data_IF_714150968295
#
_entry.id   IF_714150968295
#
_cell.length_a   1.000
_cell.length_b   1.000
_cell.length_c   1.000
_cell.angle_alpha   90.00
_cell.angle_beta   90.00
_cell.angle_gamma   90.00
#
_symmetry.space_group_name_H-M   'P 1'
#
loop_
_entity.id
_entity.type
_entity.pdbx_description
1 polymer ?
#
# COMPACT_ATOMS: atom_id res chain seq x y z
N UNK A 1 -58.20 20.03 22.77
CA UNK A 1 -56.87 19.12 22.23
C UNK A 1 -55.85 20.39 21.37
N UNK A 2 -55.71 20.97 22.33
CA UNK A 2 -55.06 22.09 21.91
C UNK A 2 -53.46 22.36 22.76
N UNK A 3 -53.00 21.54 23.67
CA UNK A 3 -52.32 21.45 24.62
C UNK A 3 -51.14 20.91 24.71
N UNK A 4 -50.96 19.79 24.03
CA UNK A 4 -49.85 18.31 23.80
C UNK A 4 -49.08 18.58 22.91
N UNK A 5 -49.36 19.75 22.37
CA UNK A 5 -48.00 19.38 20.80
C UNK A 5 -47.34 20.81 21.20
N UNK A 6 -46.84 21.30 22.46
CA UNK A 6 -45.58 22.37 23.11
C UNK A 6 -44.82 21.56 23.27
N UNK A 7 -44.62 20.45 23.85
CA UNK A 7 -43.91 19.79 24.98
C UNK A 7 -42.81 18.71 24.37
N UNK A 8 -43.33 18.51 22.89
CA UNK A 8 -42.37 17.63 22.02
C UNK A 8 -41.59 18.31 21.37
N UNK A 9 -41.69 19.45 20.90
CA UNK A 9 -40.63 20.36 20.00
C UNK A 9 -39.16 21.25 21.03
N UNK A 10 -39.45 20.79 22.41
CA UNK A 10 -38.51 21.83 23.63
C UNK A 10 -37.58 20.61 23.42
N UNK A 11 -37.73 19.20 23.65
CA UNK A 11 -37.02 18.28 23.99
C UNK A 11 -36.11 17.52 22.46
N UNK A 12 -35.86 18.27 21.41
CA UNK A 12 -34.66 17.81 20.48
C UNK A 12 -33.98 19.24 20.15
N UNK A 13 -33.87 20.05 21.10
CA UNK A 13 -32.90 20.78 20.98
C UNK A 13 -31.52 20.76 22.27
N UNK A 14 -31.64 19.75 22.37
CA UNK A 14 -30.42 19.48 23.21
C UNK A 14 -29.54 18.61 22.01
N UNK A 15 -28.95 19.51 21.30
CA UNK A 15 -28.17 19.41 20.03
C UNK A 15 -26.66 19.27 20.78
N UNK A 16 -25.77 18.30 21.54
CA UNK A 16 -24.99 18.45 21.61
C UNK A 16 -23.76 19.32 21.25
N UNK A 17 -23.96 20.61 22.21
CA UNK A 17 -22.79 21.52 22.81
C UNK A 17 -21.69 20.29 23.76
N UNK A 18 -21.22 19.74 22.27
CA UNK A 18 -19.42 19.44 22.59
C UNK A 18 -19.19 21.35 23.35
N UNK A 19 -18.20 20.85 24.19
CA UNK A 19 -17.65 21.77 25.03
C UNK A 19 -16.47 22.75 23.67
N UNK A 20 -17.21 23.70 22.65
CA UNK A 20 -15.85 23.95 22.19
C UNK A 20 -14.70 24.60 23.66
N UNK A 21 -14.32 24.02 23.88
CA UNK A 21 -13.05 24.38 24.85
C UNK A 21 -12.18 25.60 24.33
N UNK A 22 -12.43 26.34 24.48
CA UNK A 22 -11.90 27.77 24.40
C UNK A 22 -10.52 27.69 24.33
N UNK A 23 -9.75 27.94 23.73
CA UNK A 23 -8.23 27.48 23.83
C UNK A 23 -7.67 28.44 24.90
N UNK A 24 -6.98 28.25 25.74
CA UNK A 24 -6.09 29.17 26.52
C UNK A 24 -5.46 29.61 25.63
N UNK A 25 -4.82 31.01 25.60
CA UNK A 25 -4.25 31.45 24.54
C UNK A 25 -2.52 31.02 25.23
N UNK A 26 -1.55 30.25 24.77
CA UNK A 26 -0.51 29.47 24.91
C UNK A 26 -0.94 27.79 25.35
N UNK A 27 -1.73 27.15 24.82
CA UNK A 27 -1.92 26.15 25.15
C UNK A 27 -1.15 25.32 23.84
N UNK A 28 -0.34 24.99 23.53
CA UNK A 28 0.36 23.75 22.91
C UNK A 28 -0.45 21.97 22.74
N UNK A 29 -0.06 21.97 21.17
CA UNK A 29 -0.60 20.60 21.20
C UNK A 29 -0.35 19.80 22.42
N UNK A 30 1.34 19.35 22.02
CA UNK A 30 1.73 18.61 23.08
C UNK A 30 1.51 18.49 24.69
N UNK A 31 0.70 19.69 25.26
CA UNK A 31 0.15 20.11 26.61
C UNK A 31 -0.79 19.32 26.34
N UNK A 32 -1.82 19.52 25.38
CA UNK A 32 -3.28 19.08 25.29
C UNK A 32 -3.20 17.19 24.74
N UNK A 33 -2.13 16.97 24.52
CA UNK A 33 -1.55 15.17 24.06
C UNK A 33 -1.80 14.60 25.56
N UNK A 34 -0.96 15.23 26.57
CA UNK A 34 -0.07 15.25 27.46
C UNK A 34 -1.42 15.20 28.62
N UNK A 35 -1.89 16.47 28.78
CA UNK A 35 -3.54 16.28 29.31
C UNK A 35 -4.45 15.13 29.42
N UNK A 36 -4.51 14.44 28.03
CA UNK A 36 -5.11 13.26 28.28
C UNK A 36 -6.18 13.24 26.86
N UNK A 37 -6.31 14.83 26.25
CA UNK A 37 -7.49 15.28 25.18
C UNK A 37 -6.73 14.10 23.69
N UNK A 38 -7.79 13.66 23.53
CA UNK A 38 -8.34 11.90 22.39
C UNK A 38 -8.21 13.06 21.14
N UNK A 39 -9.69 14.31 20.75
CA UNK A 39 -9.53 14.72 19.71
C UNK A 39 -9.44 15.86 19.21
N UNK A 40 -8.45 16.52 18.74
CA UNK A 40 -7.31 17.55 18.78
C UNK A 40 -7.94 18.09 17.04
N UNK A 41 -8.39 19.26 17.15
CA UNK A 41 -9.16 20.06 15.81
C UNK A 41 -7.52 21.29 15.67
N UNK A 42 -7.06 21.24 14.39
CA UNK A 42 -6.26 22.59 13.77
C UNK A 42 -7.36 23.57 14.03
N UNK A 43 -6.96 24.50 14.47
CA UNK A 43 -8.27 25.93 14.26
C UNK A 43 -6.99 26.89 13.03
N UNK A 44 -5.72 27.20 13.20
CA UNK A 44 -5.09 27.26 12.65
C UNK A 44 -3.45 26.65 11.94
N UNK A 45 -2.56 27.06 11.31
CA UNK A 45 -1.08 26.36 10.75
C UNK A 45 -0.75 26.28 12.17
N UNK A 46 0.57 25.72 12.65
CA UNK A 46 0.86 25.40 13.73
C UNK A 46 2.62 25.08 13.17
N UNK A 47 3.46 26.05 14.20
CA UNK A 47 4.92 25.11 14.24
C UNK A 47 4.67 24.06 15.53
N UNK A 48 5.19 23.34 15.40
CA UNK A 48 5.28 22.22 16.36
C UNK A 48 5.29 20.82 16.52
N UNK A 49 6.56 20.39 16.80
CA UNK A 49 6.53 18.96 16.73
C UNK A 49 5.86 17.76 18.51
N UNK A 50 5.02 16.95 17.34
CA UNK A 50 4.11 16.19 18.72
C UNK A 50 4.96 14.65 18.77
N UNK A 51 4.60 14.42 19.61
CA UNK A 51 4.61 13.05 19.87
C UNK A 51 3.48 12.56 20.75
N UNK A 52 2.93 11.26 20.14
CA UNK A 52 2.14 10.45 20.34
C UNK A 52 2.35 9.24 21.94
N UNK A 53 2.30 9.58 22.85
CA UNK A 53 3.22 8.49 23.92
C UNK A 53 2.76 7.13 23.83
N UNK A 54 3.35 6.36 24.82
CA UNK A 54 2.48 4.70 24.54
C UNK A 54 1.67 5.17 25.71
N UNK A 55 0.42 4.28 25.26
CA UNK A 55 -0.79 4.59 26.13
C UNK A 55 -1.84 5.29 25.61
N UNK A 56 -1.65 6.03 24.92
CA UNK A 56 -2.03 7.18 24.36
C UNK A 56 -2.81 7.02 22.93
N UNK A 57 -4.30 7.37 22.93
CA UNK A 57 -4.85 7.27 21.36
C UNK A 57 -5.40 8.90 21.24
N UNK A 58 -5.11 9.54 20.37
CA UNK A 58 -5.23 10.54 19.66
C UNK A 58 -6.22 10.22 18.35
N UNK A 59 -6.91 11.39 17.73
CA UNK A 59 -7.27 11.88 16.55
C UNK A 59 -6.81 13.08 16.48
N UNK A 60 -5.86 13.80 15.54
CA UNK A 60 -5.94 14.80 14.85
C UNK A 60 -6.62 15.12 13.62
N UNK A 61 -7.59 16.26 13.67
CA UNK A 61 -8.19 17.01 12.48
C UNK A 61 -7.36 18.10 11.76
N UNK A 62 -6.68 17.88 10.77
CA UNK A 62 -5.81 18.91 9.90
C UNK A 62 -6.55 20.10 9.45
N UNK A 63 -7.97 19.78 9.70
CA UNK A 63 -9.10 20.83 9.02
C UNK A 63 -8.55 22.15 8.14
N UNK A 64 -7.61 21.53 7.27
CA UNK A 64 -7.30 22.77 6.48
C UNK A 64 -6.00 22.85 6.46
N UNK A 65 -5.49 23.02 8.00
CA UNK A 65 -4.25 23.60 8.19
C UNK A 65 -3.08 22.89 8.12
N UNK A 66 -1.58 23.57 8.38
CA UNK A 66 -0.70 23.07 8.41
C UNK A 66 0.00 22.65 9.53
N UNK A 67 0.27 21.56 9.82
CA UNK A 67 1.48 21.57 11.22
C UNK A 67 2.73 21.15 10.60
N UNK A 68 3.38 21.71 10.98
CA UNK A 68 5.09 21.95 10.57
C UNK A 68 5.48 21.72 11.81
N UNK A 69 7.31 20.95 11.73
CA UNK A 69 7.91 20.70 12.88
C UNK A 69 8.80 22.20 13.49
N UNK A 70 9.10 21.58 14.62
CA UNK A 70 10.30 22.64 15.30
C UNK A 70 11.45 22.10 15.17
N UNK A 71 12.26 23.20 14.95
CA UNK A 71 13.76 23.34 14.67
C UNK A 71 14.34 21.39 14.67
N UNK A 72 15.49 21.00 13.55
CA UNK A 72 15.70 19.37 14.27
C UNK A 72 15.02 17.98 14.75
N UNK A 73 13.46 18.32 14.49
CA UNK A 73 12.71 16.91 15.22
C UNK A 73 11.89 16.51 14.02
N UNK A 74 11.19 15.80 14.23
CA UNK A 74 9.96 15.15 13.13
C UNK A 74 8.78 15.74 13.18
N UNK A 75 8.08 15.75 12.85
CA UNK A 75 6.66 16.59 13.04
C UNK A 75 6.00 16.01 14.10
N UNK A 76 5.83 14.82 13.24
CA UNK A 76 4.73 13.83 14.39
C UNK A 76 5.70 12.43 14.72
N UNK A 77 5.77 12.40 15.78
CA UNK A 77 6.19 11.00 16.55
C UNK A 77 5.08 10.31 17.19
N UNK A 78 4.89 8.98 16.73
CA UNK A 78 4.22 7.90 17.51
C UNK A 78 5.09 7.25 18.17
N UNK A 79 5.30 7.53 19.57
CA UNK A 79 5.82 6.16 20.62
C UNK A 79 5.28 5.09 20.44
N UNK A 80 6.29 3.76 20.70
CA UNK A 80 5.47 2.57 20.68
C UNK A 80 4.78 2.48 22.05
N UNK A 81 3.46 2.02 21.26
CA UNK A 81 2.40 1.48 22.54
C UNK A 81 1.39 3.37 22.19
N UNK A 82 1.47 3.92 21.56
CA UNK A 82 0.92 5.31 20.55
C UNK A 82 -0.19 4.49 19.81
N UNK A 83 -1.53 5.00 20.05
CA UNK A 83 -2.12 5.34 18.51
C UNK A 83 -2.50 6.48 17.49
N UNK A 84 -2.27 7.01 16.84
CA UNK A 84 -2.91 8.02 16.43
C UNK A 84 -3.79 8.28 14.74
N UNK A 85 -4.85 8.71 14.92
CA UNK A 85 -5.49 9.09 13.52
C UNK A 85 -5.18 10.39 13.08
N UNK A 86 -4.72 10.59 11.51
CA UNK A 86 -5.15 11.32 11.32
C UNK A 86 -6.12 11.89 10.41
N UNK A 87 -7.08 13.13 10.15
CA UNK A 87 -8.28 12.96 9.58
C UNK A 87 -8.53 14.64 9.04
N UNK A 88 -8.52 14.90 7.83
CA UNK A 88 -9.57 16.05 7.62
C UNK A 88 -8.15 16.27 6.54
N UNK A 89 -8.78 17.62 5.98
CA UNK A 89 -7.52 18.46 5.10
C UNK A 89 -6.87 18.81 5.34
N UNK A 90 -5.41 19.47 4.49
CA UNK A 90 -4.49 19.89 5.43
C UNK A 90 -3.22 19.40 4.57
N UNK A 91 -2.07 20.25 5.51
CA UNK A 91 -0.78 19.31 5.34
C UNK A 91 -0.05 19.04 6.65
N UNK A 92 0.85 18.03 6.72
CA UNK A 92 1.99 17.66 7.97
C UNK A 92 3.15 17.68 6.57
N UNK A 93 3.59 18.93 7.24
CA UNK A 93 5.35 19.13 6.70
C UNK A 93 6.41 18.79 7.23
N UNK A 94 7.87 18.93 7.15
CA UNK A 94 8.77 18.72 7.89
C UNK A 94 10.00 19.61 7.30
N UNK A 95 10.11 20.31 7.90
CA UNK A 95 11.50 21.57 7.48
C UNK A 95 13.08 21.52 7.66
N UNK A 96 12.98 20.45 8.06
CA UNK A 96 14.23 19.74 8.71
C UNK A 96 15.31 18.85 8.00
N UNK A 97 16.89 19.05 8.03
CA UNK A 97 17.40 17.84 7.33
C UNK A 97 17.33 16.86 8.51
N UNK A 98 17.00 15.85 7.61
CA UNK A 98 17.32 14.19 8.34
C UNK A 98 15.84 14.01 9.48
N UNK A 99 14.99 14.59 9.14
CA UNK A 99 13.40 14.14 9.74
C UNK A 99 12.43 14.14 9.02
N UNK A 100 11.52 13.28 9.59
CA UNK A 100 10.29 13.08 8.86
C UNK A 100 9.10 14.35 8.88
N UNK A 101 7.69 13.83 8.62
CA UNK A 101 6.82 14.18 8.65
C UNK A 101 6.23 13.18 9.57
N UNK A 102 6.07 11.92 9.26
CA UNK A 102 5.72 11.24 10.32
C UNK A 102 6.48 10.14 10.82
N UNK A 103 7.13 10.10 11.72
CA UNK A 103 7.82 8.79 12.28
C UNK A 103 7.07 7.62 13.39
N UNK A 104 6.93 6.66 12.91
CA UNK A 104 5.98 5.65 13.49
C UNK A 104 6.60 4.38 13.96
N UNK A 105 6.60 4.43 15.59
CA UNK A 105 6.93 3.18 15.95
C UNK A 105 5.83 2.86 16.86
N UNK A 106 4.59 3.14 16.47
CA UNK A 106 3.08 2.53 17.30
C UNK A 106 2.18 2.23 16.13
N UNK A 107 1.00 2.64 16.11
CA UNK A 107 -0.09 2.60 15.48
C UNK A 107 -0.60 3.86 14.87
N UNK A 108 -0.69 3.95 13.80
CA UNK A 108 -0.83 5.03 12.60
C UNK A 108 -2.08 4.63 11.78
N UNK A 109 -3.23 5.33 12.23
CA UNK A 109 -4.15 5.74 10.60
C UNK A 109 -4.29 6.72 9.92
N UNK A 110 -4.04 7.11 8.69
CA UNK A 110 -4.24 8.08 7.97
C UNK A 110 -5.30 8.56 7.25
N UNK A 111 -6.11 9.22 6.87
CA UNK A 111 -7.66 9.33 6.44
C UNK A 111 -7.54 10.30 5.50
N UNK A 112 -6.71 11.24 5.40
CA UNK A 112 -6.56 12.28 4.50
C UNK A 112 -5.07 13.53 5.13
N UNK A 113 -5.10 14.12 4.18
CA UNK A 113 -4.10 15.20 4.68
C UNK A 113 -2.77 14.96 3.49
N UNK A 114 -2.36 15.90 3.27
CA UNK A 114 -1.04 15.73 2.13
C UNK A 114 0.35 16.36 3.53
N UNK A 115 1.00 15.00 2.60
CA UNK A 115 2.47 14.59 3.66
C UNK A 115 3.90 14.89 2.94
N UNK A 116 4.83 16.13 3.21
CA UNK A 116 5.69 16.37 2.04
C UNK A 116 6.92 17.35 3.13
N UNK A 117 8.18 17.18 2.63
CA UNK A 117 9.11 17.66 3.24
C UNK A 117 9.54 18.87 2.61
N UNK A 118 8.87 20.29 2.25
CA UNK A 118 8.91 21.05 1.45
C UNK A 118 10.16 21.99 1.35
N UNK A 119 10.69 22.08 2.20
CA UNK A 119 11.88 23.26 2.69
C UNK A 119 13.23 22.11 2.06
N UNK A 120 13.29 20.77 2.40
CA UNK A 120 14.42 19.91 1.85
C UNK A 120 14.66 19.93 0.43
N UNK A 121 15.95 20.66 0.22
CA UNK A 121 16.70 20.32 -1.06
C UNK A 121 17.68 19.86 -1.33
N UNK A 122 17.66 18.80 -0.52
CA UNK A 122 18.67 18.42 -0.83
C UNK A 122 20.33 18.17 -0.04
N UNK A 123 21.05 17.37 -0.41
CA UNK A 123 22.92 18.02 0.00
C UNK A 123 23.46 18.57 -0.74
N UNK A 124 23.08 18.77 -1.96
CA UNK A 124 23.97 19.83 -2.56
C UNK A 124 24.65 19.89 -3.24
N UNK A 125 24.80 18.50 -3.92
CA UNK A 125 26.34 17.75 -4.46
C UNK A 125 25.86 17.88 -6.12
N UNK A 126 25.69 18.90 -6.66
CA UNK A 126 25.25 18.55 -8.65
C UNK A 126 26.19 17.63 -9.13
N UNK A 127 25.19 16.79 -9.90
CA UNK A 127 25.79 15.63 -11.13
C UNK A 127 25.83 14.48 -9.85
N UNK A 128 25.77 14.38 -9.16
CA UNK A 128 25.56 12.97 -8.09
C UNK A 128 23.97 12.52 -8.14
N UNK A 129 23.49 11.48 -7.85
CA UNK A 129 21.91 11.23 -7.42
C UNK A 129 21.47 11.92 -6.10
N UNK A 130 21.94 12.12 -5.13
CA UNK A 130 21.66 13.03 -4.31
C UNK A 130 21.35 14.98 -4.40
N UNK A 131 21.25 15.22 -5.46
CA UNK A 131 21.88 17.03 -5.89
C UNK A 131 20.81 17.29 -5.93
N UNK A 132 19.78 16.90 -5.42
CA UNK A 132 18.21 17.13 -5.67
C UNK A 132 17.44 16.24 -4.91
N UNK A 133 17.74 16.19 -3.74
CA UNK A 133 17.33 15.29 -2.63
C UNK A 133 16.78 15.87 -1.46
N UNK A 134 15.89 14.60 -0.70
CA UNK A 134 15.32 14.47 0.14
C UNK A 134 16.69 14.40 1.01
N UNK A 135 17.00 14.66 2.59
CA UNK A 135 17.75 14.28 2.99
C UNK A 135 17.42 12.75 4.03
N UNK A 136 16.01 12.99 4.09
CA UNK A 136 15.55 11.73 5.14
C UNK A 136 14.19 11.10 4.23
N UNK A 137 13.31 10.45 4.75
CA UNK A 137 11.84 10.24 4.33
C UNK A 137 10.81 10.77 4.38
N UNK A 138 10.00 10.79 4.37
CA UNK A 138 8.62 12.11 4.76
C UNK A 138 7.60 11.12 5.37
N UNK A 139 7.86 9.73 5.23
CA UNK A 139 6.95 9.14 6.07
C UNK A 139 8.16 7.57 6.69
N UNK A 140 8.16 7.79 7.65
CA UNK A 140 8.85 6.28 8.46
C UNK A 140 7.81 5.65 9.00
N UNK A 141 7.79 4.29 9.04
CA UNK A 141 6.62 3.37 9.27
C UNK A 141 7.72 2.08 10.12
N UNK A 142 7.72 2.35 11.40
CA UNK A 142 8.35 0.89 12.29
C UNK A 142 7.23 0.35 12.73
N UNK A 143 6.19 0.85 12.67
CA UNK A 143 5.05 -0.06 13.38
C UNK A 143 3.71 0.17 12.91
N UNK A 144 2.75 0.06 12.87
CA UNK A 144 1.85 -0.51 12.09
C UNK A 144 0.87 0.83 11.54
N UNK A 145 1.12 0.89 10.56
CA UNK A 145 0.42 1.87 9.65
C UNK A 145 -0.73 1.55 8.30
N UNK A 146 -1.69 2.28 8.65
CA UNK A 146 -3.00 1.65 7.31
C UNK A 146 -3.46 3.57 7.00
N UNK A 147 -3.15 3.39 5.57
CA UNK A 147 -3.09 5.13 4.44
C UNK A 147 -4.44 4.86 3.76
N UNK A 148 -5.12 5.39 3.99
CA UNK A 148 -6.65 5.62 3.66
C UNK A 148 -6.95 6.45 2.08
N UNK A 149 -7.64 5.88 0.95
CA UNK A 149 -7.82 7.20 0.02
C UNK A 149 -8.12 8.75 0.50
N UNK A 150 -8.08 9.62 -0.18
CA UNK A 150 -7.51 10.82 0.12
C UNK A 150 -6.74 11.76 0.93
N UNK A 151 -5.57 10.59 1.13
CA UNK A 151 -4.14 11.09 1.35
C UNK A 151 -3.26 11.39 0.06
N UNK A 152 -2.47 12.50 0.38
CA UNK A 152 -1.25 12.87 -0.80
C UNK A 152 0.01 12.34 0.44
N UNK A 153 0.74 11.91 -0.42
CA UNK A 153 2.28 11.77 0.18
C UNK A 153 3.00 12.24 -1.24
N UNK A 154 4.08 13.40 -1.03
CA UNK A 154 4.60 13.75 -1.90
C UNK A 154 6.39 14.51 -1.61
N UNK A 155 6.82 14.18 -2.77
CA UNK A 155 8.37 15.23 -1.99
C UNK A 155 8.94 15.11 -3.63
N UNK A 156 9.52 16.04 -4.05
CA UNK A 156 10.23 16.35 -5.11
C UNK A 156 12.31 16.33 -4.99
N UNK A 157 12.13 15.60 -3.95
CA UNK A 157 13.96 15.10 -3.83
C UNK A 157 13.70 13.56 -4.23
N UNK A 158 15.17 13.34 -4.89
CA UNK A 158 15.46 12.29 -5.29
C UNK A 158 16.59 11.50 -4.79
N UNK A 159 17.39 12.09 -3.57
CA UNK A 159 18.17 11.35 -2.83
C UNK A 159 18.19 10.26 -1.74
N UNK A 160 16.79 10.45 -0.94
CA UNK A 160 16.16 9.47 -0.05
C UNK A 160 14.98 9.07 -0.68
N UNK A 161 14.48 7.61 -0.28
CA UNK A 161 13.57 7.17 -0.62
C UNK A 161 12.42 7.73 0.33
N UNK A 162 10.62 8.16 -0.41
CA UNK A 162 9.95 8.77 0.59
C UNK A 162 9.08 8.25 1.19
N UNK A 163 8.53 6.76 1.03
CA UNK A 163 7.99 6.29 1.85
C UNK A 163 8.27 4.94 2.41
N UNK A 164 8.98 4.85 3.37
CA UNK A 164 9.96 3.46 4.19
C UNK A 164 9.00 2.84 5.41
N UNK A 165 8.95 1.68 5.25
CA UNK A 165 8.62 0.51 6.02
C UNK A 165 9.51 -0.54 6.14
N UNK A 166 9.11 -0.93 7.42
CA UNK A 166 10.73 -1.75 7.81
C UNK A 166 11.51 -0.65 8.68
N UNK A 167 13.23 -1.62 8.64
CA UNK A 167 13.67 -1.40 9.49
C UNK A 167 15.04 -0.80 8.89
N UNK A 168 15.44 0.40 8.04
CA UNK A 168 16.55 0.80 7.14
C UNK A 168 17.42 -0.01 7.22
N UNK A 169 17.52 -0.99 5.97
CA UNK A 169 18.03 -2.15 5.65
C UNK A 169 19.69 -1.57 5.10
N UNK A 170 20.76 -0.93 5.67
CA UNK A 170 22.03 -1.20 5.30
C UNK A 170 23.05 -1.83 5.21
N UNK A 171 23.11 -2.53 4.58
CA UNK A 171 24.56 -3.75 4.38
C UNK A 171 24.55 -4.31 5.39
N UNK A 172 23.65 -5.35 5.80
CA UNK A 172 23.64 -6.41 6.60
C UNK A 172 24.34 -6.30 7.84
N UNK A 173 23.87 -4.86 8.59
CA UNK A 173 24.99 -4.52 10.27
C UNK A 173 23.70 -5.46 10.99
N UNK A 174 24.20 -5.89 11.85
CA UNK A 174 23.62 -6.48 12.76
C UNK A 174 22.88 -5.86 14.21
N UNK A 175 23.14 -4.43 13.72
CA UNK A 175 22.30 -3.42 14.50
C UNK A 175 21.00 -3.30 14.15
N UNK A 176 20.37 -3.30 13.05
CA UNK A 176 19.02 -3.30 12.72
C UNK A 176 18.48 -4.78 13.12
N UNK A 177 19.19 -6.37 13.31
CA UNK A 177 18.44 -7.23 14.02
C UNK A 177 18.09 -6.58 15.67
N UNK A 178 19.25 -6.14 16.27
CA UNK A 178 18.84 -5.26 17.24
C UNK A 178 17.95 -4.65 17.52
N UNK A 179 17.49 -3.77 16.32
CA UNK A 179 16.16 -3.13 16.39
C UNK A 179 14.77 -3.44 16.30
N UNK A 180 14.94 -4.87 16.15
CA UNK A 180 13.84 -5.68 15.80
C UNK A 180 13.53 -5.71 16.99
N UNK A 181 14.38 -6.49 18.15
CA UNK A 181 14.50 -7.43 19.07
C UNK A 181 13.77 -6.71 20.46
N UNK A 182 14.46 -4.90 20.54
CA UNK A 182 13.81 -4.14 21.28
C UNK A 182 12.59 -3.29 21.12
N UNK A 183 11.52 -3.10 20.47
CA UNK A 183 10.95 -2.08 20.09
C UNK A 183 9.27 -2.82 20.24
N UNK A 184 9.25 -3.64 19.70
CA UNK A 184 7.63 -3.93 19.27
C UNK A 184 7.24 -5.58 18.92
N UNK A 185 8.30 -6.78 18.78
CA UNK A 185 7.70 -7.88 18.74
C UNK A 185 6.63 -8.06 17.34
N UNK A 186 6.36 -6.96 16.76
CA UNK A 186 6.03 -7.10 15.63
C UNK A 186 6.79 -6.56 14.63
N UNK A 187 6.93 -7.10 13.75
CA UNK A 187 7.16 -6.77 11.96
C UNK A 187 6.30 -5.41 11.71
N UNK A 188 7.02 -4.21 11.58
CA UNK A 188 6.48 -3.13 10.90
C UNK A 188 5.53 -3.33 9.57
N UNK A 189 4.18 -3.04 9.84
CA UNK A 189 2.81 -3.27 8.63
C UNK A 189 2.64 -1.87 8.26
N UNK A 190 2.63 -1.90 6.84
CA UNK A 190 1.89 -1.05 5.92
C UNK A 190 0.95 -1.53 5.55
N UNK A 191 -0.45 -1.05 5.56
CA UNK A 191 -1.21 -0.72 4.34
C UNK A 191 -1.58 -0.03 3.70
N UNK A 192 -1.95 0.55 2.61
CA UNK A 192 -1.94 1.47 1.71
C UNK A 192 -3.77 0.90 0.91
N UNK A 193 -4.69 1.43 1.26
CA UNK A 193 -5.76 1.23 0.85
C UNK A 193 -6.34 1.86 -0.66
N UNK A 194 -5.82 3.58 -0.78
CA UNK A 194 -5.64 3.92 -1.56
C UNK A 194 -4.84 5.52 -1.34
N UNK A 195 -5.05 6.64 -2.24
CA UNK A 195 -3.98 7.88 -2.17
C UNK A 195 -3.10 8.06 -3.23
N UNK A 196 -2.54 9.24 -3.17
CA UNK A 196 -1.38 9.38 -4.39
C UNK A 196 0.19 9.61 -3.76
N UNK A 197 0.71 8.62 -4.14
CA UNK A 197 2.39 9.08 -4.06
C UNK A 197 3.39 9.57 -4.57
N UNK A 198 3.76 10.45 -4.94
CA UNK A 198 4.52 10.84 -5.91
C UNK A 198 5.88 11.31 -5.58
N UNK A 199 7.22 10.95 -5.85
CA UNK A 199 8.44 11.32 -5.68
C UNK A 199 9.28 10.36 -4.90
N UNK A 200 10.24 10.97 -4.42
CA UNK A 200 11.67 10.37 -3.66
C UNK A 200 12.37 9.25 -4.49
N UNK A 201 13.63 8.64 -4.40
CA UNK A 201 14.63 8.18 -5.46
C UNK A 201 13.56 6.81 -5.13
N UNK A 202 12.81 6.24 -4.66
CA UNK A 202 11.81 5.35 -4.16
C UNK A 202 10.53 5.90 -3.53
N UNK A 203 9.73 5.86 -4.43
CA UNK A 203 8.27 6.00 -3.81
C UNK A 203 7.88 5.62 -2.41
N UNK A 204 8.18 4.11 -2.61
CA UNK A 204 7.49 3.20 -1.48
C UNK A 204 9.06 2.33 -1.39
N UNK A 205 9.64 2.40 -0.04
CA UNK A 205 10.73 1.36 0.39
C UNK A 205 9.95 0.40 1.57
N UNK A 206 9.32 -0.81 1.08
CA UNK A 206 9.47 -2.07 1.87
C UNK A 206 10.82 -2.84 1.68
N UNK A 207 11.25 -2.28 3.69
CA UNK A 207 13.14 -2.42 3.57
C UNK A 207 12.60 -4.31 4.52
N UNK A 208 13.45 -4.00 5.38
CA UNK A 208 14.06 -5.10 6.44
C UNK A 208 12.94 -5.74 7.15
N UNK A 209 12.05 -6.80 7.25
CA UNK A 209 11.19 -6.94 8.00
C UNK A 209 9.68 -5.69 7.92
N UNK A 210 9.69 -5.47 7.37
CA UNK A 210 8.62 -4.35 6.25
C UNK A 210 7.82 -5.55 5.83
N UNK A 211 6.27 -5.69 6.02
CA UNK A 211 5.11 -6.13 5.53
C UNK A 211 4.23 -4.82 4.96
N UNK A 212 4.30 -5.06 3.42
CA UNK A 212 3.56 -4.26 3.13
C UNK A 212 2.52 -4.73 1.54
N UNK A 213 1.30 -3.92 2.31
CA UNK A 213 -0.32 -4.11 1.47
C UNK A 213 -0.45 -3.39 0.71
N UNK A 214 -0.58 -3.36 -0.50
CA UNK A 214 -1.65 -2.47 -1.69
C UNK A 214 -2.65 -2.92 -2.37
N UNK A 215 -3.71 -2.27 -1.69
CA UNK A 215 -5.11 -2.54 -2.09
C UNK A 215 -5.29 -1.28 -3.49
N UNK A 216 -4.91 -0.28 -3.37
CA UNK A 216 -4.93 0.93 -4.16
C UNK A 216 -3.96 2.02 -4.29
N UNK A 217 -4.69 3.08 -4.71
CA UNK A 217 -3.73 4.13 -5.14
C UNK A 217 -3.28 4.63 -6.03
N UNK A 218 -2.28 5.29 -6.42
CA UNK A 218 -1.94 6.28 -7.27
C UNK A 218 -0.25 6.41 -7.30
N UNK A 219 0.85 5.79 -7.76
CA UNK A 219 2.26 5.87 -7.27
C UNK A 219 3.02 6.04 -8.64
N UNK A 220 3.39 7.08 -8.41
CA UNK A 220 4.23 7.94 -9.65
C UNK A 220 5.74 8.03 -8.66
N UNK A 221 6.89 7.48 -9.81
CA UNK A 221 8.05 8.03 -9.35
C UNK A 221 9.04 8.43 -11.00
N UNK A 222 10.25 9.31 -10.58
CA UNK A 222 10.39 9.93 -11.83
C UNK A 222 11.64 8.82 -12.48
N UNK A 223 11.60 7.78 -12.27
CA UNK A 223 12.91 7.13 -13.28
C UNK A 223 13.46 6.47 -12.17
N UNK A 224 13.45 5.81 -11.00
CA UNK A 224 13.91 4.81 -10.21
C UNK A 224 13.24 3.86 -10.50
N UNK A 225 12.68 3.42 -9.09
CA UNK A 225 11.50 2.21 -8.26
C UNK A 225 10.79 3.10 -7.66
N UNK A 226 8.84 2.89 -8.35
CA UNK A 226 8.18 3.27 -7.51
C UNK A 226 8.00 2.13 -6.37
N UNK A 227 8.11 0.40 -6.48
CA UNK A 227 8.46 0.14 -5.20
C UNK A 227 9.55 -0.15 -5.05
N UNK A 228 10.01 -0.61 -4.20
CA UNK A 228 11.32 -1.59 -3.65
C UNK A 228 10.79 -2.56 -2.33
N UNK A 229 10.81 -4.05 -2.39
CA UNK A 229 10.26 -4.60 -2.13
C UNK A 229 11.56 -5.53 -0.86
N UNK A 230 11.97 -5.28 0.30
CA UNK A 230 13.38 -6.60 0.73
C UNK A 230 12.55 -7.44 1.31
N UNK A 231 11.14 -7.14 1.92
CA UNK A 231 10.89 -8.44 2.44
C UNK A 231 9.80 -8.73 1.70
N UNK A 232 8.20 -8.47 2.63
CA UNK A 232 6.82 -9.26 2.15
C UNK A 232 6.31 -8.22 1.54
N UNK A 233 5.62 -8.52 0.08
CA UNK A 233 4.85 -7.24 -0.03
C UNK A 233 3.85 -7.39 -1.06
N UNK A 234 2.36 -7.98 -0.45
CA UNK A 234 0.97 -7.99 -1.52
C UNK A 234 0.56 -6.75 -1.97
N UNK A 235 0.24 -7.01 -3.70
CA UNK A 235 -0.15 -5.60 -4.01
C UNK A 235 -1.50 -6.38 -4.99
N UNK A 236 -2.81 -6.40 -4.36
CA UNK A 236 -4.05 -6.61 -5.31
C UNK A 236 -4.75 -5.48 -5.90
N UNK A 237 -4.01 -4.03 -5.83
CA UNK A 237 -4.59 -2.96 -6.94
C UNK A 237 -3.81 -1.76 -6.89
N UNK A 238 -4.42 -1.05 -7.39
CA UNK A 238 -3.20 0.66 -7.82
C UNK A 238 -2.44 0.59 -9.15
N UNK A 239 -2.24 1.72 -9.26
CA UNK A 239 -1.55 2.07 -10.68
C UNK A 239 0.13 2.79 -10.58
N UNK A 240 0.57 2.15 -10.98
CA UNK A 240 2.36 2.39 -10.83
C UNK A 240 3.01 2.97 -11.56
N UNK A 241 3.41 3.74 -11.56
CA UNK A 241 3.94 4.23 -13.12
C UNK A 241 5.24 5.22 -12.56
N UNK A 242 6.01 4.37 -13.47
CA UNK A 242 7.72 4.71 -13.45
C UNK A 242 8.46 5.48 -14.95
N UNK A 243 8.03 6.42 -15.62
CA UNK A 243 8.98 6.69 -16.81
C UNK A 243 10.32 6.79 -16.64
N UNK A 244 11.13 6.34 -17.74
CA UNK A 244 12.59 6.32 -17.49
C UNK A 244 13.52 7.21 -17.66
N UNK A 245 12.99 8.55 -16.79
CA UNK A 245 13.46 10.03 -16.63
C UNK A 245 14.56 10.29 -15.92
N UNK A 246 14.90 10.01 -15.32
CA UNK A 246 15.91 10.62 -14.42
C UNK A 246 17.56 9.27 -14.22
N UNK A 247 16.89 7.96 -14.09
CA UNK A 247 18.25 7.38 -14.08
C UNK A 247 17.75 6.40 -14.85
N UNK A 248 17.12 6.13 -15.75
CA UNK A 248 16.98 5.49 -16.92
C UNK A 248 16.47 4.32 -16.93
N UNK A 249 16.15 4.08 -15.21
CA UNK A 249 14.65 2.76 -14.70
C UNK A 249 13.53 3.64 -15.13
N UNK A 250 12.71 2.10 -15.45
CA UNK A 250 11.22 2.02 -15.58
C UNK A 250 10.65 0.78 -14.63
N UNK A 251 11.40 0.94 -13.60
CA UNK A 251 11.23 -0.15 -12.45
C UNK A 251 9.56 0.32 -11.63
N UNK A 252 8.25 -0.53 -11.86
CA UNK A 252 7.71 -0.27 -11.34
C UNK A 252 7.08 -0.79 -9.81
N UNK A 253 7.83 -2.38 -9.64
CA UNK A 253 7.96 -2.75 -8.40
C UNK A 253 9.37 -3.99 -8.73
N UNK A 254 10.04 -3.87 -7.97
CA UNK A 254 11.54 -4.32 -7.53
C UNK A 254 11.83 -5.29 -6.38
N UNK A 255 11.60 -6.34 -6.67
CA UNK A 255 12.11 -7.64 -5.58
C UNK A 255 13.12 -8.06 -5.25
N UNK A 256 13.67 -7.63 -4.10
CA UNK A 256 15.49 -8.07 -3.74
C UNK A 256 15.18 -9.18 -2.46
N UNK A 257 16.29 -9.84 -2.34
CA UNK A 257 17.33 -10.39 -1.50
C UNK A 257 18.06 -8.49 -0.66
N UNK A 258 17.45 -8.44 0.49
CA UNK A 258 18.14 -7.50 1.22
C UNK A 258 19.47 -7.91 1.89
N UNK A 259 20.61 -7.51 1.44
CA UNK A 259 21.99 -7.59 1.43
C UNK A 259 21.84 -8.09 3.28
N UNK A 260 22.04 -8.47 3.55
CA UNK A 260 22.07 -9.37 5.30
C UNK A 260 20.51 -9.27 5.85
N UNK A 261 19.60 -9.26 5.11
CA UNK A 261 18.10 -10.10 5.54
C UNK A 261 18.15 -11.75 5.66
N UNK A 262 17.74 -11.81 6.49
CA UNK A 262 17.52 -13.17 6.53
C UNK A 262 16.14 -13.67 5.46
N UNK A 263 15.56 -13.25 4.50
CA UNK A 263 14.06 -14.00 3.88
C UNK A 263 15.14 -12.86 2.92
N UNK A 264 14.78 -13.81 1.59
CA UNK A 264 14.34 -13.44 0.33
C UNK A 264 12.83 -12.53 0.73
N UNK A 265 13.47 -11.52 -0.23
CA UNK A 265 11.70 -10.98 -0.66
C UNK A 265 10.60 -11.55 -1.31
N UNK A 266 9.41 -11.40 -0.65
CA UNK A 266 8.46 -12.15 -1.47
C UNK A 266 7.22 -11.29 -1.99
N UNK A 267 7.06 -11.35 -3.27
CA UNK A 267 5.95 -10.26 -3.85
C UNK A 267 4.84 -11.18 -4.21
N UNK A 268 3.46 -11.03 -4.29
CA UNK A 268 2.42 -11.83 -4.76
C UNK A 268 2.25 -10.49 -5.23
N UNK A 269 1.22 -10.74 -6.45
CA UNK A 269 0.55 -9.76 -7.25
C UNK A 269 -0.76 -10.45 -7.86
N UNK A 270 -1.87 -9.83 -7.40
CA UNK A 270 -3.15 -10.40 -7.29
C UNK A 270 -3.90 -9.39 -8.52
N UNK A 271 -3.73 -8.00 -8.53
CA UNK A 271 -4.53 -7.10 -9.19
C UNK A 271 -3.57 -5.86 -9.25
N UNK A 272 -3.68 -4.89 -10.00
CA UNK A 272 -3.53 -3.45 -10.15
C UNK A 272 -2.33 -3.39 -11.68
N UNK A 273 -2.14 -2.07 -12.00
CA UNK A 273 -1.62 -1.83 -13.41
C UNK A 273 -0.48 -0.92 -13.17
N UNK A 274 0.88 -1.74 -13.99
CA UNK A 274 1.97 -1.45 -14.13
C UNK A 274 2.71 -1.00 -15.52
N UNK A 275 3.03 0.19 -15.33
CA UNK A 275 3.57 1.14 -16.47
C UNK A 275 4.89 1.15 -15.74
N UNK A 276 5.46 -0.08 -15.81
CA UNK A 276 6.96 -0.15 -15.62
C UNK A 276 7.33 -1.91 -15.89
N UNK A 277 8.90 -1.99 -15.32
CA UNK A 277 8.73 -3.74 -15.33
C UNK A 277 8.46 -3.89 -13.84
N UNK A 278 8.22 -5.43 -13.55
CA UNK A 278 8.60 -5.96 -12.39
C UNK A 278 9.79 -6.16 -12.39
N UNK A 279 10.70 -6.67 -11.45
CA UNK A 279 12.01 -7.09 -11.41
C UNK A 279 11.86 -8.01 -10.04
N UNK A 280 12.83 -8.90 -10.62
CA UNK A 280 13.28 -9.67 -8.93
C UNK A 280 15.04 -10.25 -9.16
N UNK A 281 15.73 -10.30 -8.13
CA UNK A 281 17.48 -10.51 -8.01
C UNK A 281 17.30 -11.44 -6.92
N UNK A 282 18.38 -11.86 -6.72
CA UNK A 282 19.24 -12.83 -5.87
C UNK A 282 18.10 -13.70 -4.76
N UNK A 283 17.32 -14.46 -5.37
CA UNK A 283 16.56 -15.56 -4.88
C UNK A 283 15.57 -14.88 -4.12
N UNK A 284 15.13 -14.01 -4.68
CA UNK A 284 13.61 -13.23 -4.25
C UNK A 284 12.61 -14.08 -5.06
N UNK A 285 11.59 -13.79 -4.56
CA UNK A 285 10.37 -14.67 -5.24
C UNK A 285 9.23 -13.45 -5.62
N UNK A 286 9.05 -13.41 -6.83
CA UNK A 286 7.51 -12.83 -7.15
C UNK A 286 6.31 -14.06 -8.04
N UNK A 287 5.05 -13.78 -7.89
CA UNK A 287 3.79 -14.40 -7.81
C UNK A 287 2.62 -13.62 -8.58
N UNK A 288 2.79 -13.92 -9.77
CA UNK A 288 1.78 -12.83 -10.65
C UNK A 288 0.32 -13.86 -10.95
N UNK A 289 -0.94 -13.65 -9.79
CA UNK A 289 -2.10 -14.20 -10.45
C UNK A 289 -3.01 -13.31 -10.94
N UNK A 290 -2.85 -11.78 -11.06
CA UNK A 290 -3.62 -10.55 -12.30
C UNK A 290 -2.94 -9.42 -12.37
N UNK A 291 -3.62 -8.75 -12.79
CA UNK A 291 -2.91 -6.94 -13.20
C UNK A 291 -2.92 -6.93 -14.16
N UNK A 292 -2.42 -5.76 -15.07
CA UNK A 292 -2.24 -5.25 -16.41
C UNK A 292 -1.18 -4.81 -16.32
N UNK A 293 0.38 -5.28 -17.63
CA UNK A 293 1.41 -5.05 -17.56
C UNK A 293 2.15 -4.24 -18.56
N UNK A 294 1.77 -3.34 -19.00
CA UNK A 294 2.09 -2.49 -20.31
C UNK A 294 3.45 -2.46 -20.28
N UNK A 295 4.26 -2.80 -19.38
CA UNK A 295 5.89 -3.51 -20.13
C UNK A 295 6.18 -4.76 -20.31
N UNK A 296 5.30 -5.76 -19.82
CA UNK A 296 5.09 -7.07 -19.86
C UNK A 296 5.98 -7.17 -18.19
N UNK A 297 5.84 -8.45 -18.27
CA UNK A 297 6.65 -9.61 -17.15
C UNK A 297 7.02 -10.74 -17.60
N UNK A 298 7.34 -10.79 -16.49
CA UNK A 298 8.66 -12.16 -17.06
C UNK A 298 7.37 -13.34 -16.34
N UNK A 299 7.10 -14.00 -17.64
CA UNK A 299 6.10 -15.40 -17.72
C UNK A 299 6.31 -16.89 -16.61
N UNK A 300 7.80 -16.53 -15.88
CA UNK A 300 8.07 -17.41 -15.04
C UNK A 300 7.59 -16.87 -13.52
N UNK A 301 7.27 -15.64 -13.48
CA UNK A 301 6.14 -14.93 -12.08
C UNK A 301 4.59 -15.89 -12.53
N UNK A 302 4.62 -15.95 -13.19
CA UNK A 302 2.71 -16.00 -13.38
C UNK A 302 2.21 -17.77 -13.32
N UNK A 303 1.36 -17.63 -12.12
CA UNK A 303 1.09 -18.54 -11.57
C UNK A 303 0.51 -19.65 -12.89
N UNK A 304 0.78 -21.20 -12.43
CA UNK A 304 0.16 -22.11 -13.34
C UNK A 304 -1.10 -21.74 -13.81
N UNK A 305 -1.51 -22.07 -15.37
CA UNK A 305 -2.48 -22.02 -15.93
C UNK A 305 -3.09 -20.46 -16.25
N UNK A 306 -2.74 -19.58 -16.18
CA UNK A 306 -2.59 -18.20 -16.75
C UNK A 306 -1.23 -17.67 -17.49
N UNK A 307 -1.81 -16.91 -17.65
CA UNK A 307 -1.07 -15.93 -19.24
C UNK A 307 -1.07 -14.73 -18.91
N UNK A 308 -0.50 -13.94 -19.97
CA UNK A 308 -0.19 -12.56 -20.66
C UNK A 308 -1.75 -12.66 -21.69
N UNK A 309 -1.91 -11.40 -21.82
CA UNK A 309 -3.01 -11.80 -23.24
C UNK A 309 -1.93 -10.35 -23.86
N UNK A 310 -2.10 -10.14 -25.44
CA UNK A 310 -1.85 -9.12 -26.29
C UNK A 310 -1.83 -7.42 -25.49
N UNK A 311 -2.59 -7.60 -24.75
CA UNK A 311 -2.63 -6.16 -23.56
C UNK A 311 -1.86 -6.12 -22.39
N UNK A 312 -1.26 -7.00 -22.26
CA UNK A 312 -0.73 -7.41 -20.73
C UNK A 312 -1.68 -7.40 -19.48
N UNK A 313 -2.55 -7.91 -19.85
CA UNK A 313 -3.55 -8.12 -18.61
C UNK A 313 -2.99 -10.19 -18.18
N UNK A 314 -3.07 -10.36 -17.07
CA UNK A 314 -2.64 -11.86 -16.46
C UNK A 314 -4.17 -12.35 -16.92
N UNK A 315 -4.64 -13.31 -17.61
CA UNK A 315 -5.79 -14.17 -17.79
C UNK A 315 -5.59 -15.71 -17.49
N UNK A 316 -6.65 -16.42 -17.48
CA UNK A 316 -6.83 -17.81 -17.58
C UNK A 316 -6.25 -18.18 -18.75
N UNK A 317 -5.61 -19.24 -18.85
CA UNK A 317 -5.03 -20.06 -20.20
C UNK A 317 -6.04 -21.05 -20.39
N UNK A 318 -6.61 -20.50 -22.07
CA UNK A 318 -7.18 -21.72 -22.46
C UNK A 318 -6.83 -22.65 -23.07
N UNK A 319 -7.28 -24.01 -22.21
CA UNK A 319 -7.08 -25.11 -22.89
C UNK A 319 -8.03 -25.42 -24.08
N UNK A 320 -7.51 -25.36 -25.30
CA UNK A 320 -8.37 -26.19 -26.03
C UNK A 320 -7.84 -27.86 -26.25
N UNK A 321 -9.14 -28.36 -25.82
CA UNK A 321 -9.34 -29.54 -25.84
C UNK A 321 -9.69 -30.16 -27.28
N UNK A 322 -8.57 -30.12 -28.44
CA UNK A 322 -8.55 -31.00 -29.16
C UNK A 322 -9.17 -32.06 -28.64
N UNK A 323 -10.66 -32.40 -28.98
CA UNK A 323 -11.44 -33.95 -28.76
C UNK A 323 -10.80 -34.64 -30.74
N UNK A 324 -9.97 -35.87 -30.79
CA UNK A 324 -9.90 -36.39 -32.09
C UNK A 324 -10.94 -36.85 -32.28
N UNK A 325 -11.50 -36.04 -33.48
CA UNK A 325 -13.01 -36.61 -34.21
C UNK A 325 -12.40 -37.94 -34.82
N UNK A 326 -12.71 -39.48 -34.25
CA UNK A 326 -12.94 -40.55 -34.84
C UNK A 326 -13.74 -40.34 -36.38
N UNK A 327 -12.98 -41.00 -36.99
CA UNK A 327 -13.24 -40.83 -38.55
C UNK A 327 -14.21 -41.23 -39.02
N UNK A 328 -15.07 -41.29 -39.10
CA UNK A 328 -16.14 -41.61 -39.30
C UNK A 328 -17.45 -40.46 -40.68
N UNK A 329 -16.68 -40.81 -41.38
CA UNK A 329 -17.70 -40.55 -43.09
C UNK A 329 -18.83 -40.24 -42.98
N UNK A 330 -20.14 -39.75 -42.28
CA UNK A 330 -21.30 -39.87 -42.80
C UNK A 330 -21.65 -38.37 -43.34
N UNK A 331 -21.75 -38.03 -44.32
CA UNK A 331 -22.58 -37.15 -44.71
C UNK A 331 -24.32 -37.05 -44.51
N UNK A 332 -24.59 -36.27 -43.52
CA UNK A 332 -26.06 -36.03 -43.79
C UNK A 332 -26.27 -34.80 -43.20
N UNK A 333 -27.44 -34.25 -44.58
CA UNK A 333 -28.13 -33.05 -44.50
C UNK A 333 -28.88 -32.53 -43.27
N UNK A 334 -28.97 -31.23 -43.01
CA UNK A 334 -29.93 -30.61 -41.65
C UNK A 334 -31.61 -30.84 -41.77
N UNK A 335 -31.92 -31.99 -40.87
CA UNK A 335 -33.13 -31.84 -40.76
C UNK A 335 -33.30 -31.00 -40.28
N UNK A 336 -34.25 -29.85 -40.29
CA UNK A 336 -35.19 -29.02 -38.99
C UNK A 336 -36.34 -29.75 -38.65
N UNK A 337 -36.35 -30.40 -37.91
CA UNK A 337 -37.31 -31.29 -37.09
C UNK A 337 -37.42 -30.91 -35.19
N UNK A 338 -38.91 -29.89 -34.68
CA UNK A 338 -38.77 -29.51 -34.25
C UNK A 338 -39.79 -30.63 -33.08
N UNK A 339 -39.14 -31.22 -32.27
CA UNK A 339 -39.98 -31.84 -31.59
C UNK A 339 -39.09 -31.90 -29.79
N UNK A 340 -40.35 -31.50 -28.81
CA UNK A 340 -39.80 -31.27 -27.79
C UNK A 340 -39.52 -32.68 -27.16
N UNK A 341 -38.34 -32.37 -26.52
CA UNK A 341 -37.88 -33.95 -25.27
C UNK A 341 -38.37 -33.82 -24.50
N UNK A 342 -38.72 -34.25 -24.09
CA UNK A 342 -39.45 -34.55 -22.17
C UNK A 342 -38.43 -34.59 -21.31
N UNK A 343 -38.51 -33.91 -20.46
CA UNK A 343 -37.55 -32.99 -19.12
C UNK A 343 -37.52 -34.58 -18.40
N UNK A 344 -36.31 -35.33 -18.43
CA UNK A 344 -36.07 -36.09 -17.94
C UNK A 344 -34.73 -35.66 -17.40
N UNK A 345 -34.41 -35.61 -16.50
CA UNK A 345 -32.89 -34.99 -15.19
C UNK A 345 -31.80 -35.19 -15.46
N UNK A 346 -31.59 -36.27 -16.45
CA UNK A 346 -29.64 -36.91 -17.01
C UNK A 346 -29.25 -35.79 -17.43
N UNK A 347 -29.28 -34.83 -18.27
CA UNK A 347 -28.12 -33.89 -18.80
C UNK A 347 -27.06 -33.23 -18.21
N UNK A 348 -27.82 -33.06 -16.76
CA UNK A 348 -26.69 -32.06 -16.33
C UNK A 348 -25.86 -32.61 -15.61
N UNK A 349 -25.93 -34.03 -15.09
CA UNK A 349 -24.66 -34.92 -14.22
C UNK A 349 -23.51 -35.08 -15.59
N UNK A 350 -23.83 -35.12 -16.83
CA UNK A 350 -22.38 -35.78 -17.72
C UNK A 350 -21.48 -34.59 -17.88
N UNK A 351 -21.85 -33.48 -17.63
CA UNK A 351 -21.69 -32.07 -17.70
C UNK A 351 -20.58 -32.02 -16.32
N UNK A 352 -20.91 -32.26 -15.32
CA UNK A 352 -20.54 -32.13 -13.80
C UNK A 352 -19.44 -33.15 -13.92
N UNK A 353 -19.58 -34.62 -14.16
CA UNK A 353 -18.84 -35.22 -14.19
C UNK A 353 -17.92 -35.40 -15.29
N UNK A 354 -18.05 -34.84 -16.06
CA UNK A 354 -16.60 -34.74 -16.88
C UNK A 354 -15.80 -33.05 -16.35
N UNK A 355 -15.92 -32.22 -15.53
CA UNK A 355 -15.54 -31.74 -15.12
C UNK A 355 -14.63 -32.15 -13.69
N UNK A 356 -15.54 -32.55 -12.59
CA UNK A 356 -14.64 -33.62 -12.41
C UNK A 356 -13.80 -34.40 -12.44
N UNK A 357 -13.80 -34.92 -13.50
CA UNK A 357 -12.68 -36.01 -13.78
C UNK A 357 -11.57 -35.23 -14.52
N UNK A 358 -11.70 -33.86 -15.62
CA UNK A 358 -10.56 -33.37 -15.51
C UNK A 358 -9.64 -32.62 -13.70
N UNK A 359 -10.50 -32.41 -12.97
CA UNK A 359 -10.07 -31.93 -11.74
C UNK A 359 -9.26 -32.70 -10.98
N UNK A 360 -9.74 -34.17 -10.87
CA UNK A 360 -9.02 -34.90 -10.35
C UNK A 360 -7.74 -35.54 -10.82
N UNK A 361 -7.59 -35.55 -12.85
CA UNK A 361 -6.13 -35.45 -13.65
C UNK A 361 -5.63 -34.92 -13.47
N UNK A 362 -5.78 -33.52 -13.13
CA UNK A 362 -4.80 -32.55 -12.98
C UNK A 362 -3.88 -32.00 -11.65
N UNK A 363 -4.46 -32.90 -10.33
CA UNK A 363 -4.22 -33.39 -8.58
C UNK A 363 -3.36 -34.32 -9.00
N UNK A 364 -3.84 -35.56 -9.73
CA UNK A 364 -2.71 -36.32 -10.25
C UNK A 364 -1.26 -36.60 -10.74
N UNK A 365 -1.54 -35.33 -11.09
CA UNK A 365 -0.24 -34.89 -12.10
C UNK A 365 0.44 -33.57 -11.70
N UNK A 366 -0.16 -32.64 -10.44
CA UNK A 366 0.96 -32.41 -9.44
C UNK A 366 2.02 -33.17 -8.53
N UNK A 367 0.79 -34.39 -8.16
CA UNK A 367 1.32 -35.22 -7.19
C UNK A 367 2.78 -35.84 -7.59
N UNK A 368 2.42 -36.21 -8.96
CA UNK A 368 3.60 -36.83 -9.78
C UNK A 368 5.28 -35.98 -9.72
N UNK A 369 4.68 -35.02 -9.89
CA UNK A 369 6.01 -33.80 -10.39
C UNK A 369 7.00 -33.84 -9.07
N UNK A 370 6.29 -34.26 -7.99
CA UNK A 370 6.86 -34.01 -6.45
C UNK A 370 7.80 -35.34 -5.88
N UNK A 371 7.87 -36.27 -6.77
CA UNK A 371 8.63 -36.88 -6.07
C UNK A 371 10.17 -37.58 -7.45
#
# INVERSE_FOLDING_TARGET
MKKIISIALALLMVAVMLPVMAMAEGTTLQSRIDAGETTITLTENVTESITIPAGKTVTLNLNGNTLTNEADKDTITVALGGTLTIEGTGTVDNVSHGRAAVYNNGTVTINGGTYTRSAEKGTGKTGEDNANGNSWYTICNHGIMTVNPGVTVTNTGTFSSMFENGYQSYTGSKERQNYVEGTNNAAPALTINGGTFEGGKITIKNDDGGILKIGGGRFTNKGNRVVFNANKAEINGGEFYCPATYFGNEIAVDTLYADGGQNAGQLTITGGTFDGKVTQSNGAVTTVSGGTFKKGVDESYIVDGKKLDANGNVVPETITIIVPSEGGNTTTTPSTDNTKNPSTGANDFVGVAAAMAVVSLLGAAAVIRKK
#
